data_IF_371684645849
#
_entry.id   IF_371684645849
#
_cell.length_a   1.000
_cell.length_b   1.000
_cell.length_c   1.000
_cell.angle_alpha   90.00
_cell.angle_beta   90.00
_cell.angle_gamma   90.00
#
_symmetry.space_group_name_H-M   'P 1'
#
loop_
_entity.id
_entity.type
_entity.pdbx_description
1 polymer ?
#
# COMPACT_ATOMS: atom_id res chain seq x y z
N UNK A 1 6.58 -16.39 5.18
CA UNK A 1 7.33 -17.52 6.40
C UNK A 1 8.59 -17.97 6.11
N UNK A 2 8.71 -18.64 4.53
CA UNK A 2 9.87 -19.25 4.54
C UNK A 2 11.09 -18.44 4.31
N UNK A 3 10.72 -16.99 4.05
CA UNK A 3 12.13 -15.93 3.98
C UNK A 3 12.27 -15.66 5.33
N UNK A 4 11.33 -15.82 6.35
CA UNK A 4 11.52 -15.02 7.66
C UNK A 4 12.08 -16.29 8.06
N UNK A 5 12.46 -17.49 7.84
CA UNK A 5 13.01 -18.20 8.80
C UNK A 5 12.10 -19.34 9.60
N UNK A 6 10.31 -19.00 9.41
CA UNK A 6 9.59 -19.40 9.94
C UNK A 6 9.01 -20.60 9.69
N UNK A 7 9.78 -21.73 8.74
CA UNK A 7 9.13 -22.83 8.08
C UNK A 7 8.70 -23.48 9.04
N UNK A 8 9.16 -24.08 10.36
CA UNK A 8 8.87 -25.62 11.07
C UNK A 8 8.16 -24.93 12.29
N UNK A 9 7.44 -24.32 12.45
CA UNK A 9 6.66 -23.70 13.42
C UNK A 9 6.84 -22.42 14.18
N UNK A 10 6.28 -21.71 14.36
CA UNK A 10 6.27 -19.90 14.79
C UNK A 10 7.21 -19.83 15.68
N UNK A 11 8.36 -19.69 15.69
CA UNK A 11 9.45 -19.20 17.41
C UNK A 11 8.55 -18.06 18.16
N UNK A 12 7.30 -18.10 17.91
CA UNK A 12 6.53 -17.48 18.66
C UNK A 12 5.29 -18.22 19.55
N UNK A 13 4.84 -18.00 20.68
CA UNK A 13 3.88 -18.47 21.48
C UNK A 13 2.89 -18.22 20.72
N UNK A 14 1.40 -19.06 20.13
CA UNK A 14 0.51 -19.24 19.40
C UNK A 14 0.02 -17.22 19.97
N UNK A 15 -0.49 -17.18 20.96
CA UNK A 15 -0.48 -15.76 21.65
C UNK A 15 0.04 -14.86 21.76
N UNK A 16 1.43 -15.03 21.24
CA UNK A 16 2.34 -13.55 20.80
C UNK A 16 2.47 -13.24 19.38
N UNK A 17 2.06 -14.30 18.95
CA UNK A 17 1.79 -13.88 17.21
C UNK A 17 0.23 -13.28 16.95
N UNK A 18 0.86 -12.23 16.13
CA UNK A 18 -0.68 -11.57 15.88
C UNK A 18 0.01 -11.86 14.31
N UNK A 19 -1.80 -10.72 13.36
CA UNK A 19 -1.69 -10.42 12.00
C UNK A 19 -2.39 -9.18 12.27
N UNK A 20 -2.11 -8.11 11.16
CA UNK A 20 -2.34 -7.24 11.01
C UNK A 20 -1.97 -6.57 9.26
N UNK A 21 -3.66 -6.80 8.65
CA UNK A 21 -3.78 -6.97 7.15
C UNK A 21 -4.25 -5.35 6.62
N UNK A 22 -4.24 -4.67 5.88
CA UNK A 22 -4.53 -4.02 4.79
C UNK A 22 -5.32 -4.81 3.53
N UNK A 23 -6.30 -4.56 3.45
CA UNK A 23 -7.42 -4.77 2.53
C UNK A 23 -8.48 -4.05 1.94
N UNK A 24 -8.47 -4.13 0.93
CA UNK A 24 -9.86 -3.63 0.05
C UNK A 24 -10.88 -4.15 0.39
N UNK A 25 -12.24 -4.27 -0.43
CA UNK A 25 -13.47 -4.64 -0.51
C UNK A 25 -13.45 -5.84 -1.01
N UNK A 26 -13.74 -6.64 -0.40
CA UNK A 26 -14.09 -8.04 -1.16
C UNK A 26 -14.81 -7.87 -2.51
N UNK A 27 -14.39 -8.99 -3.23
CA UNK A 27 -15.22 -9.39 -4.75
C UNK A 27 -16.98 -10.01 -4.54
N UNK A 28 -18.10 -9.30 -4.80
CA UNK A 28 -18.98 -10.31 -4.78
C UNK A 28 -18.77 -11.51 -6.71
N UNK A 29 -19.03 -12.62 -6.27
CA UNK A 29 -19.38 -12.88 -7.33
C UNK A 29 -19.95 -12.51 -8.58
N UNK A 30 -19.56 -11.72 -9.38
CA UNK A 30 -19.89 -10.77 -10.38
C UNK A 30 -20.92 -11.59 -11.48
N UNK A 31 -20.77 -12.65 -11.59
CA UNK A 31 -21.64 -13.71 -13.24
C UNK A 31 -22.56 -14.44 -11.76
N UNK A 32 -23.21 -14.87 -10.58
CA UNK A 32 -23.59 -15.02 -10.02
C UNK A 32 -24.81 -13.97 -9.89
N UNK A 33 -24.11 -12.57 -9.30
CA UNK A 33 -24.85 -11.56 -8.90
C UNK A 33 -25.50 -11.01 -10.42
N UNK A 34 -24.98 -10.98 -11.08
CA UNK A 34 -25.50 -10.49 -12.92
C UNK A 34 -26.82 -10.95 -13.59
N UNK A 35 -26.50 -12.50 -13.08
CA UNK A 35 -27.45 -13.48 -13.67
C UNK A 35 -29.10 -13.39 -12.77
N UNK A 36 -28.51 -13.38 -11.26
CA UNK A 36 -29.70 -12.75 -10.53
C UNK A 36 -30.20 -11.55 -10.88
N UNK A 37 -30.06 -10.59 -11.11
CA UNK A 37 -30.30 -8.89 -11.65
C UNK A 37 -30.63 -9.24 -12.41
N UNK A 38 -30.36 -9.83 -13.86
CA UNK A 38 -31.13 -10.05 -15.05
C UNK A 38 -32.39 -11.12 -15.19
N UNK A 39 -32.32 -11.78 -14.44
CA UNK A 39 -33.86 -12.76 -14.01
C UNK A 39 -34.41 -12.29 -13.31
N UNK A 40 -34.40 -11.06 -12.62
CA UNK A 40 -35.44 -10.33 -11.97
C UNK A 40 -35.48 -9.05 -12.19
N UNK A 41 -35.34 -8.39 -13.13
CA UNK A 41 -36.16 -7.11 -14.43
C UNK A 41 -37.18 -7.40 -14.57
N UNK A 42 -37.82 -7.11 -14.38
CA UNK A 42 -39.25 -6.79 -15.23
C UNK A 42 -39.76 -5.59 -15.36
N UNK A 43 -39.51 -5.36 -16.65
CA UNK A 43 -39.72 -4.17 -17.70
C UNK A 43 -38.65 -3.10 -17.00
N UNK A 44 -38.39 -1.79 -16.30
CA UNK A 44 -37.88 -1.31 -15.52
C UNK A 44 -37.97 -1.19 -14.08
N UNK A 45 -38.40 -2.42 -13.42
CA UNK A 45 -38.27 -2.83 -11.99
C UNK A 45 -37.80 -4.20 -11.73
N UNK A 46 -36.89 -3.68 -10.43
CA UNK A 46 -36.56 -5.28 -9.84
C UNK A 46 -37.15 -6.27 -9.35
N UNK A 47 -37.96 -6.84 -9.52
CA UNK A 47 -38.72 -7.89 -8.72
C UNK A 47 -37.88 -8.32 -7.47
N UNK A 48 -37.98 -7.49 -6.29
CA UNK A 48 -36.86 -8.34 -5.30
C UNK A 48 -37.50 -9.93 -4.92
N UNK A 49 -38.64 -9.79 -5.50
CA UNK A 49 -38.74 -11.67 -4.45
C UNK A 49 -38.70 -12.54 -5.46
N UNK A 50 -38.31 -12.33 -6.84
CA UNK A 50 -37.70 -13.19 -7.77
C UNK A 50 -36.07 -12.96 -7.33
N UNK A 51 -35.84 -12.01 -7.08
CA UNK A 51 -34.09 -11.33 -6.67
C UNK A 51 -33.95 -12.41 -5.45
N UNK A 52 -34.57 -12.42 -4.27
CA UNK A 52 -34.07 -13.22 -3.16
C UNK A 52 -34.26 -14.14 -3.36
N UNK A 53 -35.33 -14.98 -3.66
CA UNK A 53 -35.79 -16.21 -4.22
C UNK A 53 -34.22 -16.96 -5.00
N UNK A 54 -33.99 -16.46 -5.77
CA UNK A 54 -32.72 -16.96 -6.79
C UNK A 54 -31.45 -16.79 -5.64
N UNK A 55 -31.29 -15.54 -4.88
CA UNK A 55 -30.04 -15.60 -4.04
C UNK A 55 -30.04 -16.60 -3.28
N UNK A 56 -31.15 -17.31 -2.60
CA UNK A 56 -31.03 -18.31 -1.61
C UNK A 56 -30.92 -19.63 -2.48
N UNK A 57 -31.23 -19.90 -4.12
CA UNK A 57 -31.19 -20.62 -4.84
C UNK A 57 -29.67 -20.99 -5.17
N UNK A 58 -28.59 -19.62 -5.25
CA UNK A 58 -27.64 -19.61 -6.47
C UNK A 58 -26.77 -19.49 -5.28
N UNK A 59 -26.29 -18.50 -4.45
CA UNK A 59 -25.55 -17.92 -3.23
C UNK A 59 -24.83 -18.89 -2.34
N UNK A 60 -23.97 -19.25 -2.20
CA UNK A 60 -23.66 -19.91 -1.06
C UNK A 60 -22.98 -19.51 0.06
N UNK A 61 -23.77 -19.41 1.57
CA UNK A 61 -23.24 -18.80 2.17
C UNK A 61 -21.43 -18.55 3.18
N UNK A 62 -20.43 -19.65 2.53
CA UNK A 62 -19.36 -19.36 3.05
C UNK A 62 -18.61 -18.40 1.83
N UNK A 63 -19.03 -18.65 0.34
CA UNK A 63 -18.38 -17.86 -0.77
C UNK A 63 -18.77 -16.35 -0.38
N UNK A 64 -19.74 -16.00 -0.23
CA UNK A 64 -20.47 -14.48 0.46
C UNK A 64 -19.84 -14.04 1.83
N UNK A 65 -19.39 -15.04 2.84
CA UNK A 65 -19.07 -14.43 3.78
C UNK A 65 -17.32 -13.96 3.32
N UNK A 66 -16.70 -14.64 2.30
CA UNK A 66 -15.14 -14.15 1.95
C UNK A 66 -15.10 -13.62 1.32
N UNK A 67 -16.24 -12.70 1.20
CA UNK A 67 -16.07 -11.36 0.71
C UNK A 67 -16.03 -10.02 1.76
N UNK A 68 -15.46 -10.57 2.93
CA UNK A 68 -15.55 -9.77 4.38
C UNK A 68 -14.27 -9.38 4.41
N UNK A 69 -13.45 -7.75 4.29
CA UNK A 69 -12.10 -7.73 4.04
C UNK A 69 -11.08 -8.16 5.45
N UNK A 70 -11.44 -8.73 6.54
CA UNK A 70 -11.06 -9.51 7.45
C UNK A 70 -10.95 -10.67 6.90
N UNK A 71 -11.39 -11.51 5.83
CA UNK A 71 -11.30 -13.32 5.93
C UNK A 71 -9.53 -13.77 5.63
N UNK A 72 -9.25 -12.92 4.68
CA UNK A 72 -7.84 -13.53 4.61
C UNK A 72 -7.17 -12.94 5.83
N UNK A 73 -7.34 -12.22 6.69
CA UNK A 73 -6.26 -12.18 8.22
C UNK A 73 -7.11 -13.24 8.69
N UNK A 74 -8.02 -13.22 9.03
CA UNK A 74 -8.87 -14.96 9.78
C UNK A 74 -7.96 -16.77 9.36
N UNK A 75 -8.12 -16.51 7.76
CA UNK A 75 -7.79 -17.60 7.21
C UNK A 75 -6.27 -17.92 7.52
N UNK A 76 -5.65 -16.55 7.64
CA UNK A 76 -3.75 -16.69 8.01
C UNK A 76 -3.35 -17.06 9.45
N UNK A 77 -4.65 -16.26 10.39
CA UNK A 77 -4.49 -16.78 11.80
C UNK A 77 -4.77 -18.56 11.74
N UNK A 78 -5.99 -19.24 11.41
CA UNK A 78 -6.01 -20.32 11.49
C UNK A 78 -4.88 -21.64 10.94
N UNK A 79 -4.25 -21.08 9.83
CA UNK A 79 -3.21 -21.54 9.21
C UNK A 79 -1.81 -21.58 9.70
N UNK A 80 -1.47 -20.64 10.61
CA UNK A 80 -0.28 -20.65 11.28
C UNK A 80 -0.45 -20.92 12.81
N UNK A 81 -1.98 -21.03 13.37
CA UNK A 81 -2.46 -20.82 14.85
C UNK A 81 -1.53 -19.48 15.62
N UNK A 82 -2.10 -18.41 14.58
CA UNK A 82 -2.22 -17.09 15.20
C UNK A 82 -3.05 -16.62 16.29
N UNK A 83 -3.03 -16.93 17.49
CA UNK A 83 -3.72 -16.62 18.71
C UNK A 83 -4.14 -14.93 19.09
N UNK A 84 -2.37 -14.20 18.88
CA UNK A 84 -2.71 -12.82 19.27
C UNK A 84 -2.91 -12.20 18.65
N UNK A 85 -2.99 -10.57 18.65
CA UNK A 85 -3.69 -9.59 17.83
C UNK A 85 -4.30 -10.22 16.37
N UNK A 86 -5.05 -10.13 15.83
CA UNK A 86 -5.51 -9.92 14.49
C UNK A 86 -6.59 -9.31 14.08
N UNK A 87 -6.58 -8.51 13.15
CA UNK A 87 -6.76 -7.12 12.60
C UNK A 87 -6.77 -7.14 11.10
N UNK A 88 -7.89 -6.33 10.63
CA UNK A 88 -7.67 -5.32 9.10
C UNK A 88 -8.48 -4.23 9.31
N UNK A 89 -7.38 -3.13 8.31
CA UNK A 89 -7.66 -2.20 7.97
C UNK A 89 -7.89 -1.58 6.70
N UNK A 90 -9.05 -0.84 6.32
CA UNK A 90 -9.70 -0.63 5.03
C UNK A 90 -9.49 0.92 4.80
N UNK A 91 -8.45 1.26 4.31
CA UNK A 91 -7.46 2.55 4.05
C UNK A 91 -6.94 3.17 2.77
N UNK A 92 -7.74 2.67 1.68
CA UNK A 92 -7.66 2.58 0.28
C UNK A 92 -6.61 2.02 0.14
N UNK A 93 -5.56 3.23 -0.64
CA UNK A 93 -4.61 2.74 -1.05
C UNK A 93 -3.26 2.83 0.01
N UNK A 94 -3.69 3.18 0.96
CA UNK A 94 -2.91 3.52 2.32
C UNK A 94 -2.71 2.31 3.32
N UNK A 95 -3.60 1.41 3.13
CA UNK A 95 -4.33 0.29 3.87
C UNK A 95 -3.16 -0.37 3.95
N UNK A 96 -2.30 -1.28 3.85
CA UNK A 96 -1.25 -2.10 3.89
C UNK A 96 0.14 -0.94 4.55
N UNK A 97 0.33 -0.39 4.40
CA UNK A 97 1.36 0.90 5.12
C UNK A 97 1.14 1.19 6.12
N UNK A 98 -0.05 1.12 6.50
CA UNK A 98 -1.19 1.71 8.08
C UNK A 98 -1.14 0.00 8.63
N UNK A 99 -1.31 -0.50 8.25
CA UNK A 99 -1.48 -2.33 8.83
C UNK A 99 0.50 -2.04 9.62
N UNK A 100 1.15 -2.35 8.71
CA UNK A 100 2.94 -2.42 9.13
C UNK A 100 3.08 -1.37 9.80
N UNK A 101 2.30 -0.15 9.70
CA UNK A 101 2.72 1.01 10.95
C UNK A 101 2.61 0.55 12.33
N UNK A 102 0.94 0.32 12.19
CA UNK A 102 -0.22 -0.18 13.15
C UNK A 102 0.44 -1.67 14.25
N UNK A 103 1.02 -2.61 13.26
CA UNK A 103 1.38 -3.80 13.81
C UNK A 103 2.85 -3.74 14.15
N UNK A 104 3.56 -2.82 13.54
CA UNK A 104 4.89 -2.13 14.70
C UNK A 104 4.51 -1.45 15.70
N UNK A 105 3.47 -0.71 15.96
CA UNK A 105 3.40 -0.10 17.01
C UNK A 105 2.69 -1.32 18.50
N UNK A 106 1.94 -2.34 17.97
CA UNK A 106 2.06 -3.46 18.69
C UNK A 106 2.95 -3.94 18.96
N UNK A 107 3.74 -4.26 18.38
CA UNK A 107 5.19 -4.57 18.97
C UNK A 107 5.99 -4.41 19.79
N UNK A 108 6.22 -2.85 19.88
CA UNK A 108 6.84 -1.59 20.74
C UNK A 108 6.00 -1.59 21.84
N UNK A 109 4.70 -2.07 22.18
CA UNK A 109 4.24 -1.78 23.32
C UNK A 109 3.86 -3.38 23.96
N UNK A 110 4.46 -4.39 23.22
CA UNK A 110 4.81 -5.92 23.74
C UNK A 110 3.16 -6.59 23.61
N UNK A 111 2.79 -5.86 22.89
CA UNK A 111 1.13 -6.84 22.63
C UNK A 111 1.67 -8.02 22.13
N UNK A 112 2.68 -7.94 21.05
CA UNK A 112 2.43 -9.14 20.76
C UNK A 112 4.25 -9.37 20.26
N UNK A 113 4.90 -10.52 20.01
CA UNK A 113 6.46 -10.93 20.09
C UNK A 113 6.39 -11.19 18.20
N UNK A 114 5.61 -11.35 17.55
CA UNK A 114 6.05 -11.41 15.92
C UNK A 114 4.37 -10.60 15.69
N UNK A 115 4.52 -9.80 14.89
CA UNK A 115 3.47 -9.87 13.67
C UNK A 115 3.61 -10.17 12.15
N UNK A 116 2.44 -10.92 11.40
CA UNK A 116 2.71 -10.76 10.24
C UNK A 116 1.40 -9.69 9.60
N UNK A 117 2.40 -8.91 8.67
CA UNK A 117 1.69 -7.67 8.37
C UNK A 117 1.68 -7.66 7.19
N UNK A 118 0.54 -6.56 6.48
CA UNK A 118 0.99 -6.37 4.79
C UNK A 118 -0.42 -5.89 4.49
N UNK A 119 -0.72 -6.79 3.13
CA UNK A 119 -2.32 -6.10 2.58
C UNK A 119 -2.28 -7.35 0.90
N UNK A 120 -3.35 -7.07 0.58
CA UNK A 120 -4.09 -7.84 -0.36
C UNK A 120 -4.80 -7.15 -1.06
N UNK A 121 -5.25 -7.26 -2.46
CA UNK A 121 -6.19 -6.65 -3.14
C UNK A 121 -6.69 -6.98 -4.56
N UNK A 122 -7.28 -7.26 -4.87
CA UNK A 122 -7.73 -7.22 -6.39
C UNK A 122 -9.15 -6.95 -6.80
N UNK A 123 -9.16 -5.81 -7.91
CA UNK A 123 -10.44 -5.15 -8.53
C UNK A 123 -10.26 -4.92 -9.65
N UNK A 124 -9.45 -6.08 -10.35
CA UNK A 124 -9.66 -6.16 -11.82
C UNK A 124 -10.94 -6.77 -12.29
N UNK A 125 -11.97 -6.44 -12.19
CA UNK A 125 -12.84 -6.83 -12.67
C UNK A 125 -13.77 -5.90 -13.08
N UNK A 126 -15.14 -6.22 -13.47
CA UNK A 126 -15.93 -5.27 -14.26
C UNK A 126 -16.34 -3.99 -13.43
N UNK A 127 -16.98 -4.63 -11.98
CA UNK A 127 -17.53 -3.37 -11.18
C UNK A 127 -16.31 -2.45 -10.29
N UNK A 128 -15.37 -3.24 -10.35
CA UNK A 128 -13.69 -2.70 -9.91
C UNK A 128 -13.14 -1.63 -11.06
N UNK A 129 -13.23 -1.78 -12.05
CA UNK A 129 -12.70 -1.07 -13.12
C UNK A 129 -13.96 -0.32 -13.83
N UNK A 130 -15.01 -0.31 -13.53
CA UNK A 130 -15.98 0.89 -13.75
C UNK A 130 -16.15 2.02 -12.55
N UNK A 131 -16.13 1.32 -11.37
CA UNK A 131 -15.98 2.43 -10.43
C UNK A 131 -15.05 3.10 -10.41
N UNK A 132 -13.74 2.73 -10.17
CA UNK A 132 -12.51 3.89 -10.76
C UNK A 132 -12.59 4.44 -11.98
N UNK A 133 -13.15 3.62 -13.37
CA UNK A 133 -13.61 4.57 -14.57
C UNK A 133 -14.54 6.04 -14.60
N UNK A 134 -15.51 5.58 -13.26
CA UNK A 134 -16.40 6.33 -13.23
C UNK A 134 -15.76 7.85 -12.25
N UNK A 135 -14.76 7.46 -11.63
CA UNK A 135 -14.15 8.51 -10.80
C UNK A 135 -12.84 9.52 -11.91
N UNK A 136 -13.12 9.20 -12.76
CA UNK A 136 -11.64 9.47 -14.15
C UNK A 136 -10.48 9.37 -13.22
N UNK A 137 -10.00 8.03 -12.69
CA UNK A 137 -8.88 8.16 -11.63
C UNK A 137 -7.95 7.02 -12.57
N UNK A 138 -8.54 5.99 -13.74
CA UNK A 138 -7.87 5.52 -14.68
C UNK A 138 -7.10 6.09 -15.95
N UNK A 139 -6.15 5.35 -16.28
CA UNK A 139 -5.50 5.96 -17.70
C UNK A 139 -6.32 5.65 -19.14
N UNK A 140 -6.47 6.44 -19.60
CA UNK A 140 -7.64 6.01 -20.60
C UNK A 140 -6.20 5.65 -22.13
N UNK A 141 -4.89 5.39 -21.62
CA UNK A 141 -4.14 5.18 -22.98
C UNK A 141 -4.29 3.74 -23.36
N UNK A 142 -4.79 3.13 -23.93
CA UNK A 142 -4.90 2.11 -24.04
C UNK A 142 -3.97 1.75 -25.47
N UNK A 143 -3.84 2.14 -26.43
CA UNK A 143 -2.97 2.20 -27.40
C UNK A 143 -1.71 2.01 -27.17
N UNK A 144 -1.05 2.45 -26.00
CA UNK A 144 0.25 2.13 -25.36
C UNK A 144 0.23 1.53 -24.08
N UNK A 145 -0.69 0.83 -23.73
CA UNK A 145 -0.63 0.22 -22.44
C UNK A 145 0.71 -0.12 -20.87
N UNK A 146 1.41 -0.25 -21.89
CA UNK A 146 3.07 -0.36 -21.68
C UNK A 146 3.99 0.83 -20.70
N UNK A 147 2.99 1.94 -21.44
CA UNK A 147 3.36 3.13 -21.52
C UNK A 147 2.34 4.25 -20.53
N UNK A 148 1.00 3.73 -20.42
CA UNK A 148 0.40 4.39 -19.54
C UNK A 148 0.54 4.71 -18.19
N UNK A 149 1.03 3.93 -17.02
CA UNK A 149 1.28 4.26 -15.71
C UNK A 149 2.93 5.22 -15.90
N UNK A 150 2.51 6.15 -15.59
CA UNK A 150 3.77 7.20 -16.04
C UNK A 150 3.98 8.37 -15.00
N UNK A 151 4.18 8.14 -13.37
CA UNK A 151 4.18 8.94 -12.51
C UNK A 151 5.49 10.52 -12.38
N UNK A 152 4.74 11.10 -12.67
CA UNK A 152 5.62 12.66 -12.37
C UNK A 152 5.47 13.20 -14.16
N UNK A 153 4.90 12.43 -14.98
CA UNK A 153 5.57 12.67 -16.28
C UNK A 153 3.86 13.93 -16.09
N UNK A 154 4.37 14.68 -17.57
CA UNK A 154 3.34 15.73 -17.81
C UNK A 154 2.04 15.41 -18.61
N UNK A 155 2.38 14.24 -19.14
CA UNK A 155 1.43 13.61 -19.94
C UNK A 155 0.53 12.72 -19.48
N UNK A 156 0.68 12.46 -18.21
CA UNK A 156 -0.11 11.21 -16.91
C UNK A 156 -1.48 11.76 -16.94
N UNK A 157 -1.93 11.32 -17.51
CA UNK A 157 -3.53 11.06 -17.66
C UNK A 157 -4.44 10.15 -16.33
N UNK A 158 -3.64 9.26 -15.20
CA UNK A 158 -4.09 8.39 -14.02
C UNK A 158 -3.14 7.39 -14.34
N UNK A 159 -4.04 6.44 -13.25
CA UNK A 159 -3.12 5.43 -12.69
C UNK A 159 -4.17 3.75 -13.75
N UNK A 160 -2.94 2.98 -13.88
CA UNK A 160 -3.09 1.70 -14.03
C UNK A 160 -3.26 0.59 -13.35
N UNK A 161 -4.26 0.04 -13.02
CA UNK A 161 -5.04 -0.97 -11.92
C UNK A 161 -3.80 -2.31 -11.96
N UNK A 162 -3.34 -2.24 -10.71
CA UNK A 162 -2.72 -3.67 -10.28
C UNK A 162 -3.10 -4.29 -9.57
N UNK A 163 -3.35 -5.84 -8.87
CA UNK A 163 -3.37 -6.55 -8.22
C UNK A 163 -2.48 -7.30 -7.44
N UNK A 164 -2.91 -8.12 -6.23
CA UNK A 164 -1.33 -8.65 -5.50
C UNK A 164 -1.45 -8.78 -3.95
N UNK A 165 -0.25 -9.49 -3.81
CA UNK A 165 -0.75 -9.57 -2.09
C UNK A 165 1.04 -9.37 -1.98
N UNK A 166 1.48 -8.50 -0.72
CA UNK A 166 2.41 -8.49 -0.16
C UNK A 166 2.79 -8.42 1.24
N UNK A 167 3.57 -9.70 2.20
CA UNK A 167 3.55 -9.42 3.29
C UNK A 167 5.19 -9.69 3.88
N UNK A 168 4.94 -9.09 5.24
CA UNK A 168 6.08 -8.69 6.05
C UNK A 168 5.90 -9.23 7.29
N UNK A 169 6.98 -10.46 7.78
CA UNK A 169 6.79 -10.46 9.12
C UNK A 169 7.82 -9.27 10.13
N UNK A 170 6.92 -8.64 11.02
CA UNK A 170 7.57 -7.60 12.19
C UNK A 170 8.06 -8.27 13.44
N UNK A 171 8.79 -8.40 13.92
CA UNK A 171 9.47 -9.16 14.94
C UNK A 171 10.04 -8.29 15.91
N UNK A 172 10.09 -8.79 17.20
CA UNK A 172 10.59 -7.59 17.95
C UNK A 172 11.91 -8.23 18.41
N UNK A 173 13.29 -7.31 18.25
CA UNK A 173 14.47 -7.23 18.05
C UNK A 173 15.36 -8.66 18.86
N UNK A 174 15.30 -8.73 20.35
CA UNK A 174 15.34 -9.90 20.93
C UNK A 174 15.23 -11.11 21.12
N UNK A 175 13.98 -11.12 20.48
CA UNK A 175 13.55 -11.96 20.24
C UNK A 175 13.71 -12.30 18.50
N UNK A 176 14.06 -11.74 17.37
CA UNK A 176 15.11 -12.22 16.56
C UNK A 176 15.88 -12.47 16.37
N UNK A 177 16.88 -11.87 17.32
CA UNK A 177 18.31 -12.16 17.52
C UNK A 177 18.43 -13.41 18.04
N UNK A 178 17.76 -13.39 19.13
CA UNK A 178 17.32 -14.98 20.68
C UNK A 178 17.41 -16.12 19.32
N UNK A 179 16.83 -16.32 17.75
CA UNK A 179 16.43 -17.40 17.39
C UNK A 179 17.36 -16.96 15.95
N UNK A 180 18.20 -16.67 15.58
CA UNK A 180 19.14 -16.17 14.72
C UNK A 180 18.67 -15.61 13.40
N UNK A 181 17.37 -14.67 13.57
CA UNK A 181 16.67 -14.45 12.25
C UNK A 181 17.60 -13.39 11.26
N UNK A 182 17.08 -13.57 10.06
CA UNK A 182 17.82 -12.73 8.83
C UNK A 182 17.30 -11.31 9.24
N UNK A 183 17.74 -10.06 9.88
CA UNK A 183 16.95 -8.81 9.76
C UNK A 183 17.10 -8.25 8.50
N UNK A 184 16.27 -7.92 7.54
CA UNK A 184 16.27 -7.15 6.28
C UNK A 184 16.19 -5.77 6.94
N UNK A 185 15.80 -5.54 7.63
CA UNK A 185 15.53 -3.72 7.50
C UNK A 185 14.44 -3.16 9.25
N UNK A 186 14.60 -1.85 9.58
CA UNK A 186 13.57 -2.04 10.68
C UNK A 186 12.63 -1.01 10.24
N UNK A 187 11.31 -0.64 11.01
CA UNK A 187 10.82 -0.08 10.72
C UNK A 187 10.79 0.89 11.77
N UNK A 188 11.22 2.47 11.18
CA UNK A 188 12.19 3.42 12.25
C UNK A 188 11.07 4.47 12.74
N UNK A 189 10.47 4.62 11.65
CA UNK A 189 8.99 5.86 11.68
C UNK A 189 7.52 5.63 11.54
N UNK A 190 6.62 5.80 11.53
CA UNK A 190 5.53 5.97 11.23
C UNK A 190 4.66 7.20 11.66
N UNK A 191 4.06 7.60 10.53
CA UNK A 191 3.00 8.82 10.31
C UNK A 191 2.00 8.56 10.19
N UNK A 192 0.53 8.87 10.65
CA UNK A 192 -0.47 8.76 10.15
C UNK A 192 -1.36 9.59 10.21
N UNK A 193 -2.35 10.78 9.19
CA UNK A 193 -2.57 11.82 9.04
C UNK A 193 -3.97 11.99 8.05
N UNK A 194 -4.84 12.82 8.39
CA UNK A 194 -6.14 12.83 7.03
C UNK A 194 -5.40 14.36 6.38
N UNK A 195 -6.52 14.47 5.27
CA UNK A 195 -6.16 15.77 4.18
C UNK A 195 -7.39 16.13 4.99
N UNK A 196 -8.57 15.41 5.29
CA UNK A 196 -9.76 16.37 5.95
C UNK A 196 -10.59 17.85 4.78
N UNK A 197 -10.54 16.99 3.64
CA UNK A 197 -10.95 17.79 2.47
C UNK A 197 -11.84 17.38 1.68
N UNK A 198 -11.32 16.49 0.30
CA UNK A 198 -12.64 16.06 -0.52
C UNK A 198 -12.47 14.04 -0.67
N UNK A 199 -13.54 13.79 -0.90
CA UNK A 199 -13.53 12.20 -0.10
C UNK A 199 -12.14 11.20 -2.16
N UNK A 200 -11.86 12.12 -2.66
CA UNK A 200 -11.26 11.24 -3.89
C UNK A 200 -10.00 12.59 -4.30
N UNK A 201 -9.60 13.49 -3.67
CA UNK A 201 -8.68 14.60 -3.79
C UNK A 201 -8.11 14.46 -2.45
N UNK A 202 -6.63 14.88 -3.07
CA UNK A 202 -5.45 15.48 -1.86
C UNK A 202 -5.68 16.99 -1.30
N UNK A 203 -5.87 17.35 -0.38
CA UNK A 203 -5.60 18.60 -0.17
C UNK A 203 -5.04 19.74 -1.05
N UNK A 204 -4.96 20.36 -1.89
CA UNK A 204 -4.16 21.39 -2.75
C UNK A 204 -2.90 21.60 -2.54
N UNK A 205 -2.67 22.47 -1.60
CA UNK A 205 -1.81 22.54 -0.72
C UNK A 205 -0.99 21.63 0.46
N UNK A 206 -1.12 19.99 0.02
CA UNK A 206 -0.56 18.88 0.68
C UNK A 206 -0.22 18.85 2.41
N UNK A 207 -1.14 19.43 2.67
CA UNK A 207 -0.88 19.79 4.40
C UNK A 207 -1.32 17.99 4.87
N UNK A 208 -1.69 17.88 4.47
CA UNK A 208 -2.25 16.29 5.23
C UNK A 208 -0.40 15.17 5.04
N UNK A 209 -0.51 15.20 3.82
CA UNK A 209 0.77 14.60 3.27
C UNK A 209 2.12 14.89 4.03
N UNK A 210 2.14 17.04 4.23
CA UNK A 210 3.16 16.86 4.26
C UNK A 210 3.33 17.35 6.16
N UNK A 211 2.36 17.03 7.03
CA UNK A 211 2.46 16.71 8.23
C UNK A 211 2.41 15.07 8.74
N UNK A 212 1.91 14.17 7.62
CA UNK A 212 2.47 13.05 7.59
C UNK A 212 3.90 12.74 7.56
N UNK A 213 4.74 13.06 6.93
CA UNK A 213 5.71 12.75 6.55
C UNK A 213 6.61 13.75 7.46
N UNK A 214 6.31 14.44 8.25
CA UNK A 214 7.20 14.77 9.39
C UNK A 214 6.99 14.39 9.97
N UNK A 215 5.47 13.72 10.86
CA UNK A 215 5.25 12.55 11.87
C UNK A 215 5.98 11.48 12.10
N UNK A 216 6.47 10.90 10.35
CA UNK A 216 7.11 9.98 10.51
C UNK A 216 8.57 9.84 11.22
N UNK A 217 8.62 11.04 10.48
CA UNK A 217 10.64 11.79 11.04
C UNK A 217 10.27 12.33 12.34
N UNK A 218 9.67 12.41 13.14
CA UNK A 218 9.59 12.67 14.23
C UNK A 218 9.59 11.30 15.19
N UNK A 219 9.02 10.42 14.89
CA UNK A 219 8.83 9.36 15.47
C UNK A 219 9.97 8.38 15.42
N UNK A 220 10.10 8.36 14.01
CA UNK A 220 12.12 8.19 14.24
C UNK A 220 13.24 8.67 14.69
N UNK A 221 12.60 10.00 15.31
CA UNK A 221 13.75 10.95 15.78
C UNK A 221 15.03 11.47 14.87
N UNK A 222 14.07 11.11 13.48
CA UNK A 222 15.26 11.67 12.40
C UNK A 222 15.17 13.19 11.42
N UNK A 223 15.87 13.59 11.44
CA UNK A 223 15.72 14.93 10.38
C UNK A 223 15.54 14.81 8.65
N UNK A 224 15.84 15.82 8.27
CA UNK A 224 15.17 15.75 6.79
C UNK A 224 16.62 15.39 6.00
N UNK A 225 17.53 15.72 6.64
CA UNK A 225 18.98 15.02 6.11
C UNK A 225 19.51 13.69 6.38
N UNK A 226 19.02 13.00 6.91
CA UNK A 226 18.68 11.65 7.45
C UNK A 226 17.88 10.65 5.76
N UNK A 227 17.26 10.81 5.38
CA UNK A 227 16.63 10.41 3.96
C UNK A 227 17.15 10.41 2.81
N UNK A 228 17.73 8.95 2.52
CA UNK A 228 18.82 8.92 1.47
C UNK A 228 17.88 8.51 0.32
N UNK A 229 16.41 8.04 0.08
CA UNK A 229 15.69 7.80 -0.86
C UNK A 229 14.25 8.10 -0.77
N UNK A 230 13.39 8.24 -1.46
CA UNK A 230 11.66 8.43 -1.45
C UNK A 230 11.22 7.65 -2.34
N UNK A 231 10.47 6.31 -1.90
CA UNK A 231 9.75 5.59 -2.36
C UNK A 231 8.64 6.55 -2.40
N UNK A 232 8.04 7.46 -3.41
CA UNK A 232 6.84 8.19 -3.71
C UNK A 232 5.35 7.12 -3.87
N UNK A 233 4.36 7.99 -3.14
CA UNK A 233 2.72 7.59 -3.23
C UNK A 233 2.99 7.50 -5.01
N UNK A 234 3.20 8.19 -6.06
CA UNK A 234 3.45 8.61 -7.47
C UNK A 234 2.43 7.72 -8.03
N UNK A 235 1.08 7.98 -7.99
CA UNK A 235 0.08 6.84 -8.82
C UNK A 235 -0.05 7.70 -10.38
N UNK A 236 0.77 8.27 -10.69
CA UNK A 236 0.26 9.03 -12.42
C UNK A 236 -0.98 9.59 -12.48
N UNK A 237 -1.53 10.48 -11.94
CA UNK A 237 -2.50 10.75 -11.39
C UNK A 237 -1.71 12.67 -11.56
N UNK A 238 -2.96 13.63 -12.16
CA UNK A 238 -2.35 14.78 -12.47
C UNK A 238 -2.40 15.50 -11.07
N UNK A 239 -3.25 15.25 -9.90
CA UNK A 239 -3.50 15.96 -9.13
C UNK A 239 -2.61 15.33 -7.77
N UNK A 240 -2.62 13.95 -7.78
CA UNK A 240 -1.61 13.37 -6.56
C UNK A 240 -0.42 13.64 -6.81
N UNK A 241 0.57 13.46 -7.90
CA UNK A 241 1.50 13.84 -7.74
C UNK A 241 2.05 14.86 -8.13
N UNK A 242 1.83 15.87 -8.32
CA UNK A 242 2.30 16.91 -7.94
C UNK A 242 2.03 17.38 -6.77
N UNK A 243 0.40 17.46 -5.62
CA UNK A 243 0.72 17.74 -4.58
C UNK A 243 1.97 16.26 -3.45
N UNK A 244 2.01 15.54 -4.08
CA UNK A 244 2.94 15.16 -3.47
C UNK A 244 4.79 15.70 -3.63
N UNK A 245 4.86 15.78 -4.87
CA UNK A 245 6.06 16.81 -5.01
C UNK A 245 5.72 18.08 -4.00
N UNK A 246 5.05 18.60 -4.10
CA UNK A 246 4.55 20.33 -2.66
C UNK A 246 4.93 19.81 -1.67
N UNK A 247 4.41 18.28 -1.12
CA UNK A 247 4.76 17.90 0.06
C UNK A 247 6.51 17.39 0.39
N UNK A 248 6.97 16.83 -0.54
CA UNK A 248 8.39 16.49 0.05
C UNK A 248 9.02 17.64 -0.12
N UNK A 249 8.71 18.69 -1.03
CA UNK A 249 9.55 20.51 -1.54
C UNK A 249 9.49 20.99 -0.07
N UNK A 250 7.88 20.95 0.82
CA UNK A 250 7.61 21.43 2.20
C UNK A 250 8.38 21.05 3.64
N UNK A 251 8.54 19.64 3.39
CA UNK A 251 9.28 18.83 4.44
C UNK A 251 11.14 18.92 4.20
N UNK A 252 11.54 18.92 2.94
CA UNK A 252 12.59 18.60 2.76
C UNK A 252 13.40 19.74 2.13
N UNK A 253 13.06 20.85 1.87
CA UNK A 253 13.62 22.08 1.82
C UNK A 253 14.41 22.16 0.30
N UNK A 254 15.29 22.66 0.46
CA UNK A 254 16.59 22.15 -0.87
C UNK A 254 17.13 21.05 -0.62
N UNK A 255 16.88 20.33 0.14
CA UNK A 255 17.52 19.16 0.45
C UNK A 255 16.41 18.06 -0.43
N UNK A 256 14.82 18.28 -0.89
CA UNK A 256 14.08 17.79 -1.13
C UNK A 256 14.74 17.56 -2.97
N UNK A 257 15.55 18.38 -3.42
CA UNK A 257 16.14 18.44 -5.14
C UNK A 257 17.49 17.34 -5.21
N UNK A 258 17.64 17.33 -3.88
CA UNK A 258 19.19 16.25 -3.69
C UNK A 258 18.91 14.80 -3.27
N UNK A 259 17.39 14.53 -2.72
CA UNK A 259 17.15 12.94 -2.14
C UNK A 259 16.33 12.39 -3.87
N UNK A 260 16.66 11.38 -4.40
CA UNK A 260 15.90 10.26 -5.26
C UNK A 260 14.74 10.25 -5.13
N UNK A 261 13.67 10.40 -6.00
CA UNK A 261 12.63 10.02 -5.29
C UNK A 261 12.20 9.14 -6.69
N UNK A 262 11.65 8.10 -6.64
CA UNK A 262 10.63 7.09 -7.50
C UNK A 262 9.26 6.45 -7.08
N UNK A 263 8.27 6.05 -8.40
CA UNK A 263 7.30 5.14 -7.95
C UNK A 263 7.41 3.95 -8.65
N UNK A 264 7.48 3.49 -8.05
CA UNK A 264 7.02 1.80 -8.63
C UNK A 264 6.47 1.21 -9.41
N UNK A 265 5.18 1.89 -9.45
CA UNK A 265 3.79 2.00 -9.96
C UNK A 265 3.63 2.05 -11.60
N UNK A 266 5.13 3.23 -11.79
CA UNK A 266 5.04 3.18 -13.17
C UNK A 266 5.35 1.21 -13.52
N UNK A 267 5.92 0.22 -13.26
CA UNK A 267 6.44 -0.64 -13.27
C UNK A 267 5.25 -2.01 -13.23
N UNK A 268 4.02 -1.89 -11.98
CA UNK A 268 3.61 -3.05 -12.00
C UNK A 268 2.31 -2.49 -11.65
N UNK A 269 2.04 -1.34 -11.93
CA UNK A 269 0.29 -0.72 -11.94
C UNK A 269 0.16 -0.20 -10.50
N UNK A 270 -0.89 -0.05 -9.50
CA UNK A 270 -1.17 0.39 -8.59
C UNK A 270 -2.28 -0.62 -7.99
N UNK A 271 -1.56 -1.35 -6.86
CA UNK A 271 -2.06 -2.56 -6.47
C UNK A 271 -3.10 -1.41 -4.92
N UNK A 272 -3.74 -1.03 -4.94
CA UNK A 272 -4.55 -0.09 -4.49
C UNK A 272 -4.09 -0.32 -2.78
N UNK A 273 -5.19 -1.35 -2.64
CA UNK A 273 -4.91 -1.59 -0.87
C UNK A 273 -2.98 -2.60 -0.39
N UNK A 274 -2.87 -2.75 -1.31
CA UNK A 274 -1.39 -3.73 -0.91
C UNK A 274 -0.34 -3.53 -1.87
N UNK A 275 -0.66 -2.35 -2.57
CA UNK A 275 0.68 -1.19 -2.74
C UNK A 275 1.84 -0.81 -1.27
N UNK A 276 1.16 -0.45 -0.72
CA UNK A 276 2.33 0.16 0.56
C UNK A 276 3.02 -1.19 0.88
N UNK A 277 2.75 -2.70 1.09
CA UNK A 277 3.28 -3.28 2.02
C UNK A 277 4.16 -4.23 0.48
N UNK A 278 3.93 -3.71 -0.75
CA UNK A 278 4.95 -3.74 -1.95
C UNK A 278 6.16 -3.04 -2.02
N UNK A 279 5.62 -1.78 -1.96
CA UNK A 279 6.61 -0.59 -2.16
C UNK A 279 7.64 -1.01 -0.61
N UNK A 280 6.85 -1.14 0.80
CA UNK A 280 7.94 -1.66 1.84
C UNK A 280 9.42 -2.67 0.99
N UNK A 281 8.37 -3.84 1.05
CA UNK A 281 9.36 -4.87 0.42
C UNK A 281 10.25 -3.90 -0.99
N UNK A 282 9.81 -3.54 -1.69
CA UNK A 282 11.33 -2.88 -2.59
C UNK A 282 11.79 -1.89 -2.23
N UNK A 283 11.48 -1.27 -0.98
CA UNK A 283 12.19 -0.15 -0.38
C UNK A 283 13.49 -0.96 0.42
N UNK A 284 13.32 -1.85 1.18
CA UNK A 284 14.24 -2.85 1.85
C UNK A 284 15.47 -3.81 1.01
N UNK A 285 14.46 -3.64 -0.17
CA UNK A 285 15.52 -4.35 -1.16
C UNK A 285 16.44 -3.60 -1.89
N UNK A 286 15.86 -2.15 -1.77
CA UNK A 286 16.86 -0.98 -2.08
C UNK A 286 17.86 -0.92 -1.39
N UNK A 287 17.80 -0.72 0.26
CA UNK A 287 18.68 -0.44 1.18
C UNK A 287 19.42 -1.69 0.97
N UNK A 288 19.04 -2.75 0.93
CA UNK A 288 20.16 -3.89 1.19
C UNK A 288 21.21 -4.07 0.06
N UNK A 289 20.16 -3.90 -1.48
CA UNK A 289 21.01 -3.52 -2.85
C UNK A 289 22.14 -2.71 -3.08
N UNK A 290 21.56 -1.62 -2.37
CA UNK A 290 22.59 -0.55 -2.87
C UNK A 290 21.90 0.08 -4.02
N UNK A 291 20.70 -0.29 -4.76
CA UNK A 291 20.12 0.12 -5.87
C UNK A 291 18.61 0.47 -6.07
N UNK A 292 18.42 1.68 -6.70
CA UNK A 292 17.03 2.69 -6.45
C UNK A 292 16.57 2.50 -7.52
N UNK A 293 15.21 2.00 -7.28
CA UNK A 293 14.24 1.51 -8.78
C UNK A 293 13.80 2.84 -9.07
N UNK A 294 13.54 2.84 -10.59
CA UNK A 294 13.45 3.68 -11.62
C UNK A 294 11.89 3.97 -11.97
N UNK A 295 11.69 4.92 -12.01
CA UNK A 295 9.98 5.92 -12.38
C UNK A 295 10.40 5.91 -13.78
N UNK A 296 9.67 4.87 -14.46
CA UNK A 296 9.87 4.22 -16.29
C UNK A 296 8.03 5.28 -16.98
N UNK A 297 8.64 5.52 -17.93
CA UNK A 297 7.71 6.26 -18.87
C UNK A 297 8.10 7.79 -18.63
N UNK A 298 8.85 8.01 -17.69
CA UNK A 298 9.18 9.36 -17.56
C UNK A 298 9.86 10.44 -18.90
N UNK A 299 8.80 11.27 -20.11
CA UNK A 299 9.75 11.53 -21.29
C UNK A 299 8.97 12.93 -20.95
N UNK A 300 8.24 13.51 -20.19
CA UNK A 300 7.97 15.32 -20.90
C UNK A 300 8.04 15.48 -19.18
N UNK A 301 9.01 15.96 -19.06
CA UNK A 301 8.96 17.06 -17.36
C UNK A 301 7.80 17.64 -17.55
N UNK A 302 7.54 17.95 -16.30
CA UNK A 302 6.62 18.52 -15.22
C UNK A 302 7.04 19.84 -14.59
N UNK A 303 6.66 21.27 -15.03
CA UNK A 303 7.58 21.61 -14.03
C UNK A 303 6.50 22.08 -12.50
N UNK A 304 5.66 21.76 -12.68
CA UNK A 304 4.89 21.15 -10.77
C UNK A 304 5.48 19.94 -10.18
N UNK A 305 6.10 19.33 -10.91
CA UNK A 305 6.96 17.73 -10.28
C UNK A 305 8.47 18.14 -10.82
N UNK A 306 9.26 18.65 -10.38
CA UNK A 306 10.60 19.55 -10.69
C UNK A 306 11.82 18.54 -10.13
N UNK A 307 11.69 17.29 -9.36
CA UNK A 307 12.60 16.58 -8.13
C UNK A 307 12.93 15.29 -9.38
N UNK A 308 14.18 14.83 -8.52
CA UNK A 308 14.84 13.49 -9.24
C UNK A 308 14.01 12.62 -8.71
N UNK A 309 12.85 12.13 -10.09
CA UNK A 309 12.21 10.98 -10.31
C UNK A 309 12.75 10.02 -10.58
N UNK A 310 14.42 9.74 -10.87
CA UNK A 310 15.14 8.66 -11.00
C UNK A 310 14.58 8.27 -12.44
N UNK A 311 14.65 8.74 -13.59
CA UNK A 311 14.24 8.43 -14.86
C UNK A 311 14.34 7.06 -15.72
N UNK A 312 13.47 6.48 -15.72
CA UNK A 312 13.68 5.42 -16.77
C UNK A 312 14.83 4.18 -16.57
N UNK A 313 15.75 4.40 -15.78
CA UNK A 313 16.89 3.82 -15.19
C UNK A 313 17.28 3.53 -13.81
N UNK A 314 17.27 2.50 -13.45
CA UNK A 314 17.90 2.16 -12.04
C UNK A 314 18.92 2.79 -11.59
N UNK A 315 19.06 3.27 -10.72
CA UNK A 315 20.56 3.98 -10.13
C UNK A 315 21.29 2.97 -8.76
N UNK A 316 22.15 2.99 -9.35
CA UNK A 316 23.31 2.70 -8.29
C UNK A 316 23.67 3.68 -6.98
N UNK A 317 23.27 3.47 -5.77
CA UNK A 317 23.56 4.58 -4.75
C UNK A 317 23.33 3.83 -3.20
N UNK A 318 24.41 4.36 -2.33
CA UNK A 318 24.27 3.63 -1.16
C UNK A 318 23.06 4.35 -0.30
N UNK A 319 22.24 3.34 0.13
CA UNK A 319 21.00 3.60 0.06
C UNK A 319 20.71 3.16 2.20
N UNK A 320 20.28 3.85 3.64
CA UNK A 320 20.39 3.62 4.76
C UNK A 320 19.29 3.41 5.12
N UNK A 321 18.23 4.87 4.27
CA UNK A 321 16.72 5.14 4.93
C UNK A 321 16.13 5.35 4.24
N UNK A 322 14.80 4.82 3.77
CA UNK A 322 13.92 5.04 2.66
C UNK A 322 12.26 5.66 3.36
N UNK A 323 12.04 7.01 2.79
CA UNK A 323 10.57 6.86 3.55
C UNK A 323 9.88 6.29 2.23
N UNK A 324 8.42 5.85 2.59
CA UNK A 324 7.51 5.08 1.80
C UNK A 324 6.06 6.31 2.17
N UNK A 325 5.24 6.31 1.38
CA UNK A 325 4.55 7.17 1.00
C UNK A 325 3.60 6.27 0.42
N UNK A 326 2.07 6.41 0.88
CA UNK A 326 0.72 6.00 0.45
C UNK A 326 -0.12 6.87 0.99
N UNK A 327 -1.04 7.62 -0.31
CA UNK A 327 -1.74 8.51 0.28
C UNK A 327 -2.88 7.99 -0.48
N UNK A 328 -4.54 7.77 0.68
CA UNK A 328 -5.40 7.16 -0.32
C UNK A 328 -6.54 8.03 -0.21
N UNK A 329 -7.70 7.62 -0.91
CA UNK A 329 -9.27 8.06 -1.14
C UNK A 329 -9.32 8.38 0.32
N UNK A 330 -10.40 8.94 0.43
CA UNK A 330 -10.95 9.13 1.87
C UNK A 330 -9.97 9.81 2.39
N UNK A 331 -8.75 10.49 2.26
CA UNK A 331 -7.36 11.85 3.01
C UNK A 331 -6.84 10.74 3.82
N UNK A 332 -6.67 9.63 3.72
CA UNK A 332 -6.01 8.80 5.01
C UNK A 332 -4.29 9.09 4.03
N UNK A 333 -3.25 10.05 4.53
CA UNK A 333 -1.70 9.49 4.50
C UNK A 333 -1.29 8.78 5.45
N UNK A 334 -0.62 7.49 4.94
CA UNK A 334 0.95 7.13 5.99
C UNK A 334 1.71 7.01 5.18
N UNK A 335 2.44 7.53 5.85
CA UNK A 335 4.21 7.73 5.53
C UNK A 335 5.51 6.67 6.86
N UNK A 336 5.98 5.79 5.82
CA UNK A 336 6.68 4.70 6.93
C UNK A 336 8.27 5.43 6.60
N UNK A 337 9.27 5.09 7.52
CA UNK A 337 11.06 5.30 7.42
C UNK A 337 10.81 3.90 7.55
N UNK A 338 11.69 3.50 7.13
CA UNK A 338 12.69 2.17 6.78
C UNK A 338 14.23 2.19 7.05
N UNK A 339 14.86 1.48 7.89
CA UNK A 339 16.55 1.72 7.97
C UNK A 339 17.19 0.31 7.67
N UNK A 340 18.46 0.45 7.11
CA UNK A 340 19.34 -0.59 7.37
C UNK A 340 19.45 -1.36 8.79
N UNK A 341 19.29 -2.02 8.96
CA UNK A 341 19.90 -2.93 10.31
C UNK A 341 21.47 -2.84 10.57
N UNK A 342 21.78 -2.08 11.54
CA UNK A 342 23.15 -2.48 11.84
C UNK A 342 23.20 -3.44 12.84
N UNK A 343 23.80 -4.15 13.17
CA UNK A 343 24.15 -4.67 14.94
C UNK A 343 24.88 -3.82 15.42
N UNK A 344 24.97 -3.20 16.69
CA UNK A 344 25.33 -2.49 17.26
C UNK A 344 26.55 -3.25 17.76
#
# INVERSE_FOLDING_TARGET
MRLAGLEQGLAAAPDRLGIYLGSGEGQQDFESFTRMMMASIEGESLNVATFTRLGLETLHPLTEVEQEPNMPAGHLAALFDAQGPNLNCLTACAASSQAIGEATELVRRGDADVMLSGGTHSMIHPFGVTGFNLLTALSTRNDEPARASRPFDNDRDGFVLGEGAAMVVLEELEHARARGATIYGEVLGYGSTADAFRITDTHPEGRGATSCIKMALDDAGLGRDDIDYINAHGTSTSVNDRVESLAIKKVFEERAYKIPVSSTKSMMGHLIAAAGATEVIVSLLAIRDGVLPPTINYETPDPDCDLDYIPNAAREAPCQRVLSNSFGFGGQNISLILGRFADA
#
